data_IF_389353085989
#
_entry.id   IF_389353085989
#
_cell.length_a   1.000
_cell.length_b   1.000
_cell.length_c   1.000
_cell.angle_alpha   90.00
_cell.angle_beta   90.00
_cell.angle_gamma   90.00
#
_symmetry.space_group_name_H-M   'P 1'
#
loop_
_entity.id
_entity.type
_entity.pdbx_description
1 polymer ?
#
# COMPACT_ATOMS: atom_id res chain seq x y z
N UNK A 1 7.38 -20.80 5.44
CA UNK A 1 7.46 -19.57 5.74
C UNK A 1 7.05 -19.74 7.36
N UNK A 2 8.36 -19.03 7.95
CA UNK A 2 8.30 -19.21 9.47
C UNK A 2 7.90 -17.44 9.40
N UNK A 3 6.70 -17.07 10.02
CA UNK A 3 6.04 -15.64 10.49
C UNK A 3 6.71 -15.25 11.74
N UNK A 4 7.94 -14.58 11.32
CA UNK A 4 9.24 -14.48 12.31
C UNK A 4 8.16 -13.11 13.10
N UNK A 5 7.40 -13.28 14.14
CA UNK A 5 6.64 -12.17 15.01
C UNK A 5 7.88 -11.07 15.49
N UNK A 6 8.20 -10.16 14.93
CA UNK A 6 8.71 -9.05 15.07
C UNK A 6 8.81 -8.80 17.12
N UNK A 7 9.19 -9.24 17.35
CA UNK A 7 9.35 -8.69 19.34
C UNK A 7 9.72 -7.65 19.50
N UNK A 8 10.22 -6.80 18.52
CA UNK A 8 10.41 -5.14 18.52
C UNK A 8 9.10 -4.03 18.42
N UNK A 9 7.93 -4.94 17.81
CA UNK A 9 6.64 -4.57 17.33
C UNK A 9 7.11 -3.58 16.17
N UNK A 10 6.59 -2.74 15.48
CA UNK A 10 6.73 -1.83 14.22
C UNK A 10 7.27 -0.96 14.30
N UNK A 11 8.44 -0.50 13.57
CA UNK A 11 9.45 0.47 13.45
C UNK A 11 8.98 1.54 12.65
N UNK A 12 8.36 2.42 12.74
CA UNK A 12 8.11 3.52 12.00
C UNK A 12 8.86 4.23 11.23
N UNK A 13 10.56 4.41 12.11
CA UNK A 13 11.75 4.96 11.12
C UNK A 13 12.36 3.83 10.33
N UNK A 14 11.59 2.57 10.51
CA UNK A 14 12.28 1.19 9.57
C UNK A 14 11.35 1.31 8.02
N UNK A 15 10.05 2.26 8.09
CA UNK A 15 9.23 2.10 6.66
C UNK A 15 10.19 2.17 5.27
N UNK A 16 9.35 1.22 4.86
CA UNK A 16 10.25 1.01 3.47
C UNK A 16 9.44 1.19 2.34
N UNK A 17 8.04 1.13 2.50
CA UNK A 17 6.61 1.46 1.52
C UNK A 17 5.75 2.23 2.10
N UNK A 18 4.87 3.14 1.88
CA UNK A 18 3.78 4.10 2.32
C UNK A 18 3.00 3.50 1.22
N UNK A 19 1.59 2.80 1.64
CA UNK A 19 0.38 2.59 0.69
C UNK A 19 -1.04 2.93 1.23
N UNK A 20 -1.27 4.10 0.46
CA UNK A 20 -2.07 4.73 0.77
C UNK A 20 -3.89 4.40 -0.16
N UNK A 21 -4.75 4.07 0.85
CA UNK A 21 -5.99 3.48 0.13
C UNK A 21 -6.71 4.89 -0.09
N UNK A 22 -6.99 5.36 -1.04
CA UNK A 22 -7.73 6.69 -1.04
C UNK A 22 -9.28 6.83 -2.15
N UNK A 23 -10.53 7.44 -1.02
CA UNK A 23 -11.20 7.03 -1.80
C UNK A 23 -10.86 8.56 -3.19
N UNK A 24 -12.30 7.97 -4.16
CA UNK A 24 -12.37 8.82 -5.43
C UNK A 24 -12.24 10.85 -5.02
N UNK A 25 -11.61 11.07 -5.60
CA UNK A 25 -11.59 12.81 -5.24
C UNK A 25 -10.87 13.26 -6.67
N UNK A 26 -11.03 14.40 -7.04
CA UNK A 26 -10.35 15.94 -7.70
C UNK A 26 -8.84 15.32 -7.49
N UNK A 27 -8.03 15.33 -8.53
CA UNK A 27 -6.75 15.08 -7.95
C UNK A 27 -5.61 16.06 -7.14
N UNK A 28 -6.50 17.18 -7.03
CA UNK A 28 -5.73 17.82 -5.88
C UNK A 28 -6.79 17.52 -4.44
N UNK A 29 -7.46 17.01 -4.47
CA UNK A 29 -8.00 16.57 -2.82
C UNK A 29 -7.86 15.09 -2.97
N UNK A 30 -7.05 14.47 -3.49
CA UNK A 30 -7.09 13.13 -3.22
C UNK A 30 -6.11 13.28 -1.46
N UNK A 31 -6.37 12.45 -0.37
CA UNK A 31 -6.10 12.32 0.69
C UNK A 31 -4.71 11.53 0.71
N UNK A 32 -3.76 12.24 0.93
CA UNK A 32 -2.19 11.65 0.82
C UNK A 32 -1.78 11.25 2.26
N UNK A 33 -2.17 12.15 3.53
CA UNK A 33 -2.02 11.53 4.44
C UNK A 33 -1.30 10.00 4.73
N UNK A 34 -0.14 10.15 5.18
CA UNK A 34 0.45 11.03 6.38
C UNK A 34 2.29 11.49 5.70
N UNK A 35 1.94 11.73 4.38
CA UNK A 35 2.90 11.98 3.65
C UNK A 35 3.07 13.43 4.43
N UNK A 36 4.21 13.99 4.69
CA UNK A 36 4.56 15.63 4.43
C UNK A 36 6.03 16.07 4.11
N UNK A 37 5.94 17.24 4.32
CA UNK A 37 7.44 18.29 3.50
C UNK A 37 7.68 17.72 1.86
N UNK A 38 8.75 17.25 1.48
CA UNK A 38 8.83 17.61 0.06
C UNK A 38 8.30 16.05 -0.81
N UNK A 39 8.19 15.17 0.48
CA UNK A 39 7.80 13.83 -0.18
C UNK A 39 5.70 14.10 -0.14
N UNK A 40 5.52 14.97 0.41
CA UNK A 40 3.89 15.24 -0.28
C UNK A 40 4.03 16.13 -1.56
N UNK A 41 4.94 17.27 -1.55
CA UNK A 41 4.60 18.02 -2.67
C UNK A 41 5.35 17.25 -3.62
N UNK A 42 5.62 16.39 -3.77
CA UNK A 42 6.51 14.97 -5.06
C UNK A 42 4.91 14.36 -5.09
N UNK A 43 4.92 13.61 -4.52
CA UNK A 43 3.23 12.54 -4.27
C UNK A 43 2.10 13.65 -4.98
N UNK A 44 1.86 14.77 -4.28
CA UNK A 44 1.17 15.90 -4.75
C UNK A 44 1.26 15.88 -6.42
N UNK A 45 2.20 16.65 -7.01
CA UNK A 45 2.82 16.84 -8.56
C UNK A 45 2.22 15.37 -8.73
N UNK A 46 3.02 14.54 -8.80
CA UNK A 46 2.47 13.04 -9.40
C UNK A 46 1.20 12.41 -9.45
N UNK A 47 0.27 12.98 -8.63
CA UNK A 47 -1.15 12.73 -8.88
C UNK A 47 -1.46 13.68 -9.48
N UNK A 48 -1.56 14.85 -9.93
CA UNK A 48 -2.29 15.68 -10.26
C UNK A 48 -1.81 15.58 -12.22
N UNK A 49 -0.70 15.38 -12.05
CA UNK A 49 0.05 15.19 -13.27
C UNK A 49 -0.53 14.30 -13.95
N UNK A 50 -0.63 12.98 -13.63
CA UNK A 50 -1.29 12.07 -13.57
C UNK A 50 -3.01 11.83 -13.84
N UNK A 51 -3.17 13.22 -13.49
CA UNK A 51 -5.00 13.01 -13.37
C UNK A 51 -5.75 11.90 -12.44
N UNK A 52 -5.01 11.49 -11.37
CA UNK A 52 -5.18 10.46 -10.79
C UNK A 52 -6.71 11.25 -9.73
N UNK A 53 -7.20 9.96 -9.64
CA UNK A 53 -8.65 10.46 -9.19
C UNK A 53 -9.39 9.77 -8.05
N UNK A 54 -8.37 8.42 -7.95
CA UNK A 54 -8.48 7.13 -6.39
C UNK A 54 -10.08 6.14 -7.02
N UNK A 55 -10.18 6.18 -8.12
CA UNK A 55 -11.24 5.10 -8.75
C UNK A 55 -10.66 3.66 -8.31
N UNK A 56 -11.87 2.93 -8.42
CA UNK A 56 -11.60 1.72 -7.79
C UNK A 56 -10.73 0.92 -9.14
N UNK A 57 -9.92 0.40 -8.23
CA UNK A 57 -8.54 -0.66 -9.22
C UNK A 57 -7.65 0.00 -9.36
N UNK A 58 -7.71 1.53 -10.07
CA UNK A 58 -6.69 2.02 -10.21
C UNK A 58 -5.44 2.40 -9.37
N UNK A 59 -4.04 2.83 -9.84
CA UNK A 59 -2.79 2.75 -8.87
C UNK A 59 -1.66 3.45 -9.37
N UNK A 60 -1.47 4.49 -8.35
CA UNK A 60 -0.26 5.37 -9.20
C UNK A 60 0.92 4.80 -7.82
N UNK A 61 2.29 4.36 -8.34
CA UNK A 61 3.43 3.77 -7.92
C UNK A 61 4.45 5.31 -8.19
N UNK A 62 4.97 5.78 -6.85
CA UNK A 62 6.17 6.62 -7.25
C UNK A 62 7.03 6.68 -6.02
N UNK A 63 8.46 6.39 -6.67
CA UNK A 63 9.59 7.08 -6.18
C UNK A 63 10.30 7.97 -5.36
N UNK A 64 10.07 7.58 -4.03
CA UNK A 64 10.28 9.20 -3.10
C UNK A 64 11.75 9.07 -2.78
N UNK A 65 12.41 7.84 -2.07
CA UNK A 65 13.83 7.87 -1.68
C UNK A 65 13.83 9.11 -0.59
N UNK A 66 13.15 8.93 0.42
CA UNK A 66 13.01 10.05 1.67
C UNK A 66 13.40 8.90 2.63
N UNK A 67 14.55 8.89 3.29
CA UNK A 67 14.93 8.64 4.96
C UNK A 67 14.68 6.89 4.32
N UNK A 68 14.20 5.75 5.10
CA UNK A 68 13.64 4.93 4.43
C UNK A 68 13.45 4.32 3.99
N UNK A 69 12.21 5.50 3.48
CA UNK A 69 10.80 5.33 2.84
C UNK A 69 11.09 5.12 1.12
N UNK A 70 11.13 4.16 0.44
CA UNK A 70 11.22 3.98 -0.98
C UNK A 70 10.59 4.53 -1.78
N UNK A 71 9.50 4.05 -1.46
CA UNK A 71 8.22 4.01 -2.88
C UNK A 71 7.01 4.71 -1.60
N UNK A 72 5.76 5.53 -2.34
CA UNK A 72 4.88 5.64 -2.22
C UNK A 72 3.80 4.85 -2.87
N UNK A 73 2.66 4.21 -2.83
CA UNK A 73 1.80 3.66 -3.75
C UNK A 73 -0.02 4.27 -2.89
N UNK A 74 -0.36 4.77 -4.28
CA UNK A 74 -1.48 5.16 -4.05
C UNK A 74 -2.74 4.44 -4.84
N UNK A 75 -3.35 3.90 -4.15
CA UNK A 75 -4.66 2.87 -4.48
C UNK A 75 -6.19 3.81 -4.25
N UNK A 76 -6.71 3.58 -5.74
CA UNK A 76 -8.18 3.89 -5.77
C UNK A 76 -9.41 2.87 -4.88
N UNK A 77 -10.04 3.64 -3.70
CA UNK A 77 -11.33 3.18 -3.60
C UNK A 77 -12.15 3.32 -4.29
N UNK A 78 -12.69 3.77 -5.00
CA UNK A 78 -13.98 4.17 -5.96
C UNK A 78 -14.56 5.15 -4.84
N UNK A 79 -16.12 5.42 -4.98
CA UNK A 79 -16.82 5.99 -4.23
C UNK A 79 -18.17 5.24 -3.71
N UNK A 80 -18.33 3.37 -4.51
CA UNK A 80 -18.94 3.12 -4.03
C UNK A 80 -19.15 2.41 -2.44
N UNK A 81 -20.10 2.84 -1.85
CA UNK A 81 -20.36 2.22 -0.81
C UNK A 81 -20.52 0.58 -0.25
N UNK A 82 -21.25 0.12 -1.89
CA UNK A 82 -21.60 -1.55 -1.57
C UNK A 82 -19.95 -1.99 -1.66
N UNK A 83 -19.37 -1.69 -2.58
CA UNK A 83 -18.10 -2.81 -3.14
C UNK A 83 -17.01 -2.21 -1.67
N UNK A 84 -17.07 -0.98 -1.14
CA UNK A 84 -16.10 -0.79 -0.15
C UNK A 84 -14.68 -1.36 0.71
N UNK A 85 -15.55 -2.67 1.35
CA UNK A 85 -14.61 -3.42 1.96
C UNK A 85 -14.17 -4.56 1.24
N UNK A 86 -14.89 -4.70 -0.60
CA UNK A 86 -13.45 -5.91 -1.37
C UNK A 86 -12.43 -4.72 -1.71
N UNK A 87 -13.05 -3.24 -2.28
CA UNK A 87 -12.31 -2.30 -2.76
C UNK A 87 -10.40 -2.24 -1.29
N UNK A 88 -10.60 -2.40 -0.23
CA UNK A 88 -10.11 -2.53 0.89
C UNK A 88 -8.75 -3.55 0.89
N UNK A 89 -9.77 -4.55 0.59
CA UNK A 89 -8.87 -5.79 0.46
C UNK A 89 -8.10 -5.98 -1.29
N UNK A 90 -8.78 -5.83 -2.24
CA UNK A 90 -7.92 -5.61 -3.16
C UNK A 90 -6.63 -4.58 -3.28
N UNK A 91 -6.82 -3.31 -2.73
CA UNK A 91 -6.02 -2.04 -2.57
C UNK A 91 -4.99 -2.63 -1.89
N UNK A 92 -5.23 -3.33 -0.32
CA UNK A 92 -4.28 -3.60 0.58
C UNK A 92 -3.31 -5.00 -0.20
N UNK A 93 -4.46 -5.71 -1.09
CA UNK A 93 -4.01 -6.77 -1.48
C UNK A 93 -2.29 -6.27 -3.09
N UNK A 94 -2.77 -5.24 -3.65
CA UNK A 94 -2.22 -4.53 -4.59
C UNK A 94 -0.87 -3.55 -3.96
N UNK A 95 -0.83 -2.92 -2.84
CA UNK A 95 0.07 -2.43 -1.99
C UNK A 95 0.85 -3.32 -2.04
N UNK A 96 0.76 -4.33 -1.21
CA UNK A 96 1.54 -5.37 -0.28
C UNK A 96 2.54 -6.01 -1.81
N UNK A 97 1.78 -6.65 -2.40
CA UNK A 97 2.31 -7.36 -3.92
C UNK A 97 3.35 -6.50 -4.43
N UNK A 98 2.93 -5.20 -4.41
CA UNK A 98 4.14 -4.05 -4.86
C UNK A 98 5.21 -3.77 -3.76
N UNK A 99 5.09 -3.57 -3.15
CA UNK A 99 5.92 -4.07 -1.57
C UNK A 99 6.87 -5.66 -1.78
N UNK A 100 6.38 -6.57 -2.15
CA UNK A 100 7.13 -7.66 -2.11
C UNK A 100 7.81 -7.82 -3.36
N UNK A 101 7.19 -7.37 -4.44
CA UNK A 101 8.15 -7.38 -5.70
C UNK A 101 8.95 -5.95 -5.67
N UNK A 102 8.98 -5.00 -4.65
CA UNK A 102 10.34 -4.54 -4.34
C UNK A 102 11.30 -4.61 -3.36
N UNK A 103 10.76 -5.83 -2.82
CA UNK A 103 11.36 -6.43 -1.45
C UNK A 103 11.64 -5.42 -0.30
N UNK A 104 10.48 -4.64 -0.45
CA UNK A 104 10.13 -3.81 1.05
C UNK A 104 9.91 -4.82 1.57
N UNK A 105 10.96 -4.56 3.03
CA UNK A 105 10.46 -5.80 4.70
C UNK A 105 9.39 -5.13 5.10
N UNK A 106 8.94 -3.90 5.61
CA UNK A 106 8.31 -2.92 6.51
C UNK A 106 7.36 -1.93 5.78
N UNK A 107 6.04 -1.92 5.88
CA UNK A 107 5.18 -1.28 4.91
C UNK A 107 3.95 -0.55 5.78
N UNK A 108 3.91 0.74 5.37
CA UNK A 108 3.13 1.37 6.13
C UNK A 108 1.43 1.43 5.53
N UNK A 109 0.85 0.50 5.56
CA UNK A 109 -0.98 1.10 5.16
C UNK A 109 -1.80 1.99 5.44
N UNK A 110 -2.01 2.66 5.22
CA UNK A 110 -3.04 3.96 5.17
C UNK A 110 -4.15 3.46 4.73
N UNK A 111 -5.40 3.82 5.30
CA UNK A 111 -6.84 3.48 5.13
C UNK A 111 -8.05 4.40 5.31
N UNK A 112 -9.03 4.63 4.64
CA UNK A 112 -9.86 5.19 5.35
C UNK A 112 -10.60 4.12 6.36
N UNK A 113 -11.45 4.61 7.46
CA UNK A 113 -12.28 3.72 8.24
C UNK A 113 -11.77 2.59 8.97
N UNK A 114 -10.53 2.49 9.26
CA UNK A 114 -9.09 1.56 10.22
C UNK A 114 -9.92 1.52 11.40
N UNK A 115 -10.38 2.09 12.23
CA UNK A 115 -11.48 1.65 13.67
C UNK A 115 -12.40 0.92 13.68
N UNK A 116 -12.50 0.51 12.20
CA UNK A 116 -14.15 -0.32 11.66
C UNK A 116 -13.50 -2.00 11.47
N UNK A 117 -13.83 -2.58 12.51
CA UNK A 117 -13.23 -4.32 12.65
C UNK A 117 -13.47 -4.85 10.89
N UNK A 118 -14.38 -4.42 10.43
CA UNK A 118 -14.93 -5.06 9.30
C UNK A 118 -13.50 -4.37 8.20
N UNK A 119 -13.70 -3.17 7.87
CA UNK A 119 -12.63 -2.82 7.65
C UNK A 119 -11.04 -3.14 7.21
N UNK A 120 -10.42 -3.19 8.40
CA UNK A 120 -9.24 -3.43 9.25
C UNK A 120 -9.19 -4.91 8.93
N UNK A 121 -10.08 -6.23 8.67
CA UNK A 121 -10.51 -7.20 8.46
C UNK A 121 -9.98 -7.24 7.20
N UNK A 122 -10.77 -6.93 6.04
CA UNK A 122 -10.64 -6.97 4.60
C UNK A 122 -8.94 -5.92 4.21
N UNK A 123 -8.28 -5.43 5.24
CA UNK A 123 -7.05 -4.97 4.73
C UNK A 123 -6.31 -6.34 5.15
N UNK A 124 -6.47 -7.02 6.28
CA UNK A 124 -5.12 -7.69 6.49
C UNK A 124 -5.90 -9.10 5.92
N UNK A 125 -6.68 -9.35 5.54
CA UNK A 125 -6.83 -10.40 3.94
C UNK A 125 -6.30 -10.17 2.99
N UNK A 126 -6.79 -8.88 2.78
CA UNK A 126 -5.43 -8.75 1.32
C UNK A 126 -4.48 -8.44 1.29
N UNK A 127 -4.07 -8.04 2.52
CA UNK A 127 -2.08 -7.92 2.87
C UNK A 127 -1.80 -9.21 2.56
N UNK A 128 -2.35 -10.32 3.44
CA UNK A 128 -2.13 -11.73 3.18
C UNK A 128 -1.66 -12.72 2.05
N UNK A 129 -2.98 -12.30 1.11
CA UNK A 129 -3.01 -12.71 0.02
C UNK A 129 -2.09 -12.04 -1.10
N UNK A 130 -1.31 -11.14 -0.57
CA UNK A 130 -0.87 -10.07 -1.50
C UNK A 130 0.76 -10.51 -1.39
N UNK A 131 1.06 -10.74 -0.20
CA UNK A 131 2.63 -11.63 0.18
C UNK A 131 2.02 -12.50 0.35
N UNK A 132 1.28 -13.72 -0.17
CA UNK A 132 1.13 -15.19 -0.03
C UNK A 132 2.17 -15.87 -1.54
N UNK A 133 2.84 -16.81 -1.20
CA UNK A 133 3.93 -17.35 -2.53
C UNK A 133 3.65 -18.93 -2.38
N UNK A 134 3.21 -19.64 -3.31
CA UNK A 134 2.96 -20.79 -3.31
C UNK A 134 4.38 -21.70 -4.31
N UNK A 135 5.30 -21.93 -3.77
CA UNK A 135 6.44 -22.00 -3.97
C UNK A 135 6.89 -23.34 -4.14
N UNK A 136 6.17 -24.16 -3.57
CA UNK A 136 6.12 -25.60 -3.39
C UNK A 136 7.10 -26.49 -5.06
N UNK A 137 6.92 -26.26 -5.92
CA UNK A 137 7.20 -26.80 -7.07
C UNK A 137 8.39 -26.27 -7.78
N UNK A 138 8.77 -25.02 -7.65
CA UNK A 138 9.84 -23.91 -7.97
C UNK A 138 10.82 -24.82 -7.36
N UNK A 139 11.90 -25.28 -8.56
CA UNK A 139 13.12 -25.55 -7.92
C UNK A 139 13.98 -23.89 -7.68
N UNK A 140 14.78 -24.31 -6.28
CA UNK A 140 15.36 -23.30 -6.26
C UNK A 140 16.86 -23.30 -6.74
N UNK A 141 16.85 -21.99 -7.46
CA UNK A 141 18.44 -21.90 -8.13
C UNK A 141 19.47 -21.98 -6.92
N UNK A 142 20.27 -22.82 -6.99
CA UNK A 142 21.19 -22.89 -5.33
C UNK A 142 22.11 -21.52 -6.18
N UNK A 143 22.60 -20.05 -5.05
CA UNK A 143 22.86 -19.61 -5.55
C UNK A 143 24.67 -19.98 -5.46
N UNK A 144 25.07 -20.50 -6.42
CA UNK A 144 26.75 -20.46 -6.43
C UNK A 144 27.43 -19.03 -6.17
#
# INVERSE_FOLDING_TARGET
MNIVKCEKGFDHAGVELIGILAEEASPESVFLAPLEGEMLELCRSAVINEKFKGKAGTMIKIPVLHGSVKYVVVHGLGNEKETFQENIREGSFSVLRTAAAKRCSNVLLVMPRAEERISSRSAAEGSVLGCYVFDKYLSQEEDE
#
